data_IF_730351971269
#
_entry.id   IF_730351971269
#
_cell.length_a   1.000
_cell.length_b   1.000
_cell.length_c   1.000
_cell.angle_alpha   90.00
_cell.angle_beta   90.00
_cell.angle_gamma   90.00
#
_symmetry.space_group_name_H-M   'P 1'
#
loop_
_entity.id
_entity.type
_entity.pdbx_description
1 polymer ?
#
# COMPACT_ATOMS: atom_id res chain seq x y z
N UNK A 1 -13.29 11.68 -5.66
CA UNK A 1 -12.60 11.37 -4.34
C UNK A 1 -11.35 11.87 -3.61
N UNK A 2 -11.45 12.56 -2.72
CA UNK A 2 -10.12 13.52 -2.50
C UNK A 2 -9.47 12.85 -1.07
N UNK A 3 -9.07 11.58 -1.10
CA UNK A 3 -8.30 10.99 -0.09
C UNK A 3 -7.55 11.62 1.13
N UNK A 4 -7.33 12.61 0.90
CA UNK A 4 -6.48 13.86 2.02
C UNK A 4 -7.73 14.46 2.96
N UNK A 5 -8.95 14.27 2.40
CA UNK A 5 -10.30 14.94 3.14
C UNK A 5 -11.27 13.80 4.18
N UNK A 6 -11.29 12.38 3.12
CA UNK A 6 -12.18 11.22 3.64
C UNK A 6 -10.69 10.09 4.31
N UNK A 7 -10.32 10.19 4.36
CA UNK A 7 -9.14 9.51 5.46
C UNK A 7 -8.91 9.96 6.40
N UNK A 8 -8.87 9.35 7.94
CA UNK A 8 -8.53 10.08 8.76
C UNK A 8 -8.17 8.60 9.98
N UNK A 9 -6.90 9.23 10.47
CA UNK A 9 -6.54 8.01 11.72
C UNK A 9 -7.77 7.44 12.90
N UNK A 10 -8.33 8.72 13.13
CA UNK A 10 -9.58 8.14 13.83
C UNK A 10 -10.19 6.80 13.24
N UNK A 11 -9.86 6.57 11.88
CA UNK A 11 -10.53 4.86 11.61
C UNK A 11 -9.88 3.98 11.70
N UNK A 12 -8.96 3.75 12.30
CA UNK A 12 -8.08 3.16 12.29
C UNK A 12 -8.31 2.70 13.99
N UNK A 13 -8.13 1.48 14.57
CA UNK A 13 -7.51 0.96 16.06
C UNK A 13 -6.68 0.13 15.79
N UNK A 14 -5.24 0.19 16.11
CA UNK A 14 -4.16 -0.65 16.50
C UNK A 14 -3.78 -1.65 17.84
N UNK A 15 -4.09 -2.86 16.98
CA UNK A 15 -3.19 -3.80 18.67
C UNK A 15 -1.62 -4.20 18.44
N UNK A 16 -1.10 -4.20 19.49
CA UNK A 16 0.07 -4.54 19.52
C UNK A 16 0.00 -5.79 20.46
N UNK A 17 0.83 -6.98 20.13
CA UNK A 17 1.01 -8.29 21.13
C UNK A 17 -0.43 -8.74 21.70
N UNK A 18 -1.70 -7.92 20.85
CA UNK A 18 -3.13 -8.51 21.07
C UNK A 18 -3.48 -7.07 22.30
N UNK A 19 -2.92 -6.18 22.07
CA UNK A 19 -3.19 -5.02 23.42
C UNK A 19 -3.05 -3.91 22.94
N UNK A 20 -4.16 -2.77 23.01
CA UNK A 20 -4.20 -1.92 22.53
C UNK A 20 -3.32 -0.96 22.54
N UNK A 21 -2.51 -0.30 21.41
CA UNK A 21 -1.84 0.60 20.91
C UNK A 21 -2.09 1.64 20.30
N UNK A 22 -1.33 2.68 20.95
CA UNK A 22 -0.94 4.28 20.37
C UNK A 22 -0.78 4.03 18.83
N UNK A 23 -1.50 4.48 17.93
CA UNK A 23 -1.23 4.06 16.51
C UNK A 23 0.04 5.53 16.01
N UNK A 24 -0.31 6.49 16.55
CA UNK A 24 0.99 7.89 16.42
C UNK A 24 2.33 7.25 16.71
N UNK A 25 2.51 6.74 18.21
CA UNK A 25 3.60 6.11 18.32
C UNK A 25 4.35 5.03 18.30
N UNK A 26 3.01 4.19 17.31
CA UNK A 26 3.18 2.51 17.00
C UNK A 26 4.15 3.01 15.65
N UNK A 27 3.08 3.71 14.57
CA UNK A 27 4.06 4.09 13.35
C UNK A 27 4.98 5.08 13.37
N UNK A 28 5.16 5.56 14.30
CA UNK A 28 5.64 7.10 14.59
C UNK A 28 6.48 7.88 13.40
N UNK A 29 5.25 8.43 12.61
CA UNK A 29 5.65 8.93 10.90
C UNK A 29 6.11 10.37 11.60
N UNK A 30 6.86 10.61 10.16
CA UNK A 30 7.44 11.57 10.59
C UNK A 30 7.63 12.49 9.30
N UNK A 31 7.74 13.61 9.14
CA UNK A 31 7.37 14.64 7.99
C UNK A 31 7.64 14.13 6.44
N UNK A 32 8.48 13.19 6.59
CA UNK A 32 9.86 13.08 5.05
C UNK A 32 9.99 11.53 5.41
N UNK A 33 8.39 10.46 5.66
CA UNK A 33 8.59 8.74 5.98
C UNK A 33 7.83 8.72 4.70
N UNK A 34 8.41 7.53 4.11
CA UNK A 34 7.80 7.13 3.47
C UNK A 34 7.32 5.46 3.41
N UNK A 35 6.27 5.18 2.67
CA UNK A 35 6.15 3.36 2.70
C UNK A 35 6.60 3.06 1.56
N UNK A 36 6.89 1.57 1.68
CA UNK A 36 7.54 0.80 0.15
C UNK A 36 6.79 -0.48 0.59
N UNK A 37 5.80 -0.62 0.04
CA UNK A 37 5.11 -1.93 -0.27
C UNK A 37 5.51 -3.02 -1.69
N UNK A 38 6.02 -4.20 -0.93
CA UNK A 38 6.21 -4.80 -2.44
C UNK A 38 5.32 -5.66 -2.58
N UNK A 39 5.09 -6.04 -3.73
CA UNK A 39 4.01 -7.06 -4.46
C UNK A 39 4.71 -8.06 -5.62
N UNK A 40 4.51 -9.21 -5.58
CA UNK A 40 4.72 -10.55 -5.91
C UNK A 40 4.04 -11.19 -6.41
N UNK A 41 2.33 -10.44 -6.26
CA UNK A 41 1.32 -11.97 -6.44
C UNK A 41 0.23 -10.56 -6.79
N UNK A 42 -0.74 -11.21 -8.23
CA UNK A 42 -1.46 -10.03 -8.77
C UNK A 42 -2.62 -9.85 -7.17
N UNK A 43 -3.12 -8.50 -7.14
CA UNK A 43 -3.90 -7.76 -6.03
C UNK A 43 -2.99 -8.17 -4.78
N UNK A 44 -1.76 -8.20 -4.65
CA UNK A 44 -1.09 -9.11 -3.55
C UNK A 44 -1.16 -7.89 -2.52
N UNK A 45 -0.88 -6.70 -2.78
CA UNK A 45 -1.13 -5.49 -2.17
C UNK A 45 -1.94 -5.01 -1.22
N UNK A 46 -3.63 -6.04 -1.84
CA UNK A 46 -4.66 -5.38 -0.98
C UNK A 46 -4.50 -6.73 0.36
N UNK A 47 -3.49 -7.05 0.78
CA UNK A 47 -3.41 -8.43 1.94
C UNK A 47 -2.63 -7.05 3.12
N UNK A 48 -2.17 -5.89 2.65
CA UNK A 48 -1.61 -4.80 3.11
C UNK A 48 -2.17 -3.32 3.28
N UNK A 49 -3.84 -3.72 2.84
CA UNK A 49 -4.66 -2.25 2.15
C UNK A 49 -4.59 -1.13 3.59
N UNK A 50 -4.96 -1.57 4.52
CA UNK A 50 -5.19 -1.12 5.96
C UNK A 50 -3.75 -0.52 6.37
N UNK A 51 -2.43 -1.24 6.22
CA UNK A 51 -1.11 -0.35 6.25
C UNK A 51 -1.24 0.67 5.68
N UNK A 52 -1.22 0.24 4.10
CA UNK A 52 -1.45 1.33 2.98
C UNK A 52 -2.03 2.99 3.27
N UNK A 53 -3.69 2.90 3.30
CA UNK A 53 -4.25 3.78 4.04
C UNK A 53 -3.92 4.47 5.35
N UNK A 54 -3.71 3.28 6.51
CA UNK A 54 -3.44 4.31 7.87
C UNK A 54 -1.69 4.53 7.44
N UNK A 55 -0.65 4.50 6.56
CA UNK A 55 0.28 5.37 6.64
C UNK A 55 -0.25 6.45 5.44
N UNK A 56 -0.98 6.82 4.90
CA UNK A 56 -1.89 7.85 3.98
C UNK A 56 -2.23 8.50 5.01
N UNK A 57 -3.28 8.75 6.08
CA UNK A 57 -3.35 9.19 7.23
C UNK A 57 -2.38 10.14 8.23
N UNK A 58 -1.87 9.32 8.45
CA UNK A 58 -0.01 9.64 9.29
C UNK A 58 0.28 10.49 8.05
N UNK A 59 0.43 10.90 7.03
CA UNK A 59 0.99 11.50 6.10
C UNK A 59 0.13 12.69 6.02
N UNK A 60 -0.67 13.12 6.30
CA UNK A 60 -1.68 13.91 6.01
C UNK A 60 -1.66 14.81 7.54
N UNK A 61 -1.34 14.14 8.52
CA UNK A 61 -1.71 14.46 9.97
C UNK A 61 -0.17 15.12 10.71
N UNK A 62 0.74 14.58 9.93
CA UNK A 62 2.06 15.03 10.76
C UNK A 62 2.45 16.45 10.18
N UNK A 63 1.81 16.36 9.09
CA UNK A 63 1.69 18.06 8.78
C UNK A 63 0.71 18.21 7.50
N UNK A 64 -0.23 18.79 8.17
CA UNK A 64 -1.78 19.11 8.12
C UNK A 64 -2.16 20.13 7.07
N UNK A 65 -1.01 20.92 6.64
CA UNK A 65 -0.63 21.90 5.07
C UNK A 65 -1.09 21.15 3.85
N UNK A 66 -0.66 19.60 4.12
CA UNK A 66 -0.87 19.11 2.66
C UNK A 66 -2.02 19.09 2.42
N UNK A 67 -3.40 19.02 2.93
CA UNK A 67 -4.36 18.67 2.92
C UNK A 67 -4.85 20.21 2.20
N UNK A 68 -4.02 21.35 2.00
CA UNK A 68 -4.63 22.13 1.30
C UNK A 68 -4.37 22.35 -0.37
N UNK A 69 -3.40 21.37 -0.67
CA UNK A 69 -3.07 21.41 -2.12
C UNK A 69 -3.12 20.21 -2.45
N UNK A 70 -3.02 19.59 -3.89
CA UNK A 70 -2.83 18.34 -4.73
C UNK A 70 -1.56 17.81 -3.92
N UNK A 71 -1.52 17.20 -3.29
CA UNK A 71 -0.59 16.16 -2.25
C UNK A 71 -1.14 14.71 -2.61
N UNK A 72 -0.31 13.96 -2.92
CA UNK A 72 -0.74 12.32 -2.94
C UNK A 72 0.17 12.07 -1.21
N UNK A 73 -0.02 11.07 -0.83
CA UNK A 73 0.78 10.74 0.40
C UNK A 73 2.01 9.84 -0.36
N UNK A 74 3.70 9.99 0.50
CA UNK A 74 4.13 9.33 -0.25
C UNK A 74 4.84 7.51 0.15
N UNK A 75 3.49 7.38 -0.37
CA UNK A 75 3.36 5.49 -0.53
C UNK A 75 3.95 5.11 -1.86
N UNK A 76 4.43 3.71 -1.72
CA UNK A 76 5.23 3.57 -2.98
C UNK A 76 4.87 2.04 -2.57
N UNK A 77 4.43 1.30 -3.82
CA UNK A 77 4.39 -0.04 -4.61
C UNK A 77 5.72 -0.76 -5.26
N UNK A 78 5.95 -1.72 -5.01
CA UNK A 78 6.99 -2.14 -5.82
C UNK A 78 6.76 -3.60 -6.57
N UNK A 79 6.40 -3.39 -7.52
CA UNK A 79 6.14 -4.85 -8.28
C UNK A 79 7.21 -5.73 -8.94
N UNK A 80 7.27 -6.74 -8.40
CA UNK A 80 8.04 -7.65 -8.70
C UNK A 80 8.02 -8.43 -10.09
N UNK A 81 8.76 -8.67 -11.18
CA UNK A 81 8.11 -9.71 -12.36
C UNK A 81 7.18 -9.30 -13.20
N UNK A 82 6.79 -8.39 -13.18
CA UNK A 82 5.60 -7.43 -14.10
C UNK A 82 4.18 -6.96 -13.06
N UNK A 83 3.49 -6.17 -13.98
CA UNK A 83 2.27 -6.31 -13.59
C UNK A 83 0.88 -6.92 -12.60
N UNK A 84 0.76 -6.86 -11.37
CA UNK A 84 0.17 -6.74 -10.19
C UNK A 84 -1.35 -6.39 -10.07
N UNK A 85 -1.68 -5.55 -11.59
CA UNK A 85 -2.94 -4.60 -10.83
C UNK A 85 -2.39 -3.44 -10.56
N UNK A 86 -3.79 -2.56 -10.92
CA UNK A 86 -3.97 -1.11 -10.85
C UNK A 86 -4.72 -1.07 -9.08
N UNK A 87 -3.85 -0.24 -8.01
CA UNK A 87 -4.08 0.21 -7.13
C UNK A 87 -4.02 1.81 -6.76
N UNK A 88 -4.25 2.27 -8.33
CA UNK A 88 -4.91 3.71 -7.74
C UNK A 88 -6.07 4.43 -7.14
N UNK A 89 -7.14 3.15 -6.41
CA UNK A 89 -7.70 3.39 -5.81
C UNK A 89 -7.48 4.13 -4.42
N UNK A 90 -6.18 3.67 -4.46
CA UNK A 90 -5.48 4.23 -2.83
C UNK A 90 -4.11 5.02 -3.11
N UNK A 91 -4.35 5.68 -4.15
CA UNK A 91 -3.62 7.24 -3.89
C UNK A 91 -2.07 6.69 -5.40
N UNK A 92 -1.94 5.21 -5.40
CA UNK A 92 -0.82 4.92 -6.00
C UNK A 92 -0.74 5.58 -7.58
N UNK A 93 -0.50 6.41 -7.75
CA UNK A 93 -0.10 6.89 -9.30
C UNK A 93 1.05 6.69 -9.81
N UNK A 94 1.12 7.12 -10.87
CA UNK A 94 2.32 6.32 -11.87
C UNK A 94 3.76 6.64 -11.19
N UNK A 95 4.31 7.65 -10.82
CA UNK A 95 5.25 8.00 -10.28
C UNK A 95 5.57 6.99 -8.70
N UNK A 96 4.69 6.45 -8.27
CA UNK A 96 4.82 5.63 -6.92
C UNK A 96 4.31 4.19 -7.19
N UNK A 97 4.21 3.86 -8.22
CA UNK A 97 4.07 2.43 -8.55
C UNK A 97 5.59 2.40 -9.49
N UNK A 98 6.51 1.18 -9.20
CA UNK A 98 7.59 0.69 -9.63
C UNK A 98 7.40 0.09 -10.14
N UNK A 99 7.64 -0.72 -11.44
CA UNK A 99 7.98 -2.32 -11.63
C UNK A 99 9.47 -2.60 -11.65
N UNK A 100 9.91 -3.52 -11.12
CA UNK A 100 11.43 -3.90 -11.39
C UNK A 100 11.15 -5.48 -11.53
N UNK A 101 12.59 -5.88 -11.96
CA UNK A 101 12.74 -7.52 -12.63
C UNK A 101 12.31 -8.40 -11.09
N UNK A 102 12.85 -9.42 -11.43
CA UNK A 102 12.26 -10.40 -10.09
C UNK A 102 13.86 -10.24 -9.49
N UNK A 103 14.77 -10.39 -9.91
CA UNK A 103 16.24 -10.31 -9.31
C UNK A 103 16.17 -9.16 -7.77
N UNK A 104 16.59 -9.59 -7.07
CA UNK A 104 16.63 -9.21 -5.21
C UNK A 104 17.64 -8.04 -5.49
N UNK A 105 18.74 -7.79 -6.25
CA UNK A 105 19.35 -6.46 -6.33
C UNK A 105 18.70 -5.46 -6.79
N UNK A 106 17.45 -5.45 -7.86
CA UNK A 106 16.98 -4.55 -8.32
C UNK A 106 15.49 -3.89 -7.62
N UNK A 107 14.99 -5.09 -6.97
CA UNK A 107 13.94 -4.39 -5.54
C UNK A 107 14.51 -3.58 -4.85
N UNK A 108 16.18 -4.01 -4.18
CA UNK A 108 16.37 -3.19 -3.19
C UNK A 108 16.90 -1.67 -3.67
N UNK A 109 17.89 -1.83 -5.06
CA UNK A 109 18.16 -0.63 -5.32
C UNK A 109 16.86 0.40 -6.10
N UNK A 110 15.94 0.20 -6.08
CA UNK A 110 14.69 0.65 -6.39
C UNK A 110 13.65 1.28 -4.75
N UNK A 111 13.89 0.37 -3.57
CA UNK A 111 13.83 0.75 -2.45
C UNK A 111 14.26 1.94 -2.26
N UNK A 112 16.41 2.00 -2.10
CA UNK A 112 16.95 2.81 -1.72
C UNK A 112 16.66 4.04 -2.43
N UNK A 113 16.77 3.89 -3.77
CA UNK A 113 16.16 4.98 -4.66
C UNK A 113 15.14 6.18 -4.30
N UNK A 114 14.05 5.59 -3.83
CA UNK A 114 12.88 6.11 -3.28
C UNK A 114 12.72 6.50 -2.06
N UNK A 115 14.13 6.31 -1.57
CA UNK A 115 14.15 6.50 0.06
C UNK A 115 13.06 6.24 1.05
N UNK A 116 12.69 5.20 0.89
CA UNK A 116 11.96 4.18 2.05
C UNK A 116 12.46 4.38 3.40
N UNK A 117 11.36 4.82 3.94
CA UNK A 117 11.87 4.65 5.49
C UNK A 117 10.77 3.18 5.91
N UNK A 118 9.89 3.08 5.80
CA UNK A 118 9.27 1.98 6.04
C UNK A 118 8.36 1.13 4.89
N UNK A 119 9.19 -0.16 5.22
CA UNK A 119 8.93 -1.30 4.35
C UNK A 119 8.48 -2.86 4.60
N UNK A 120 7.15 -2.43 3.48
CA UNK A 120 6.15 -4.00 3.74
C UNK A 120 6.46 -4.85 2.78
N UNK A 121 6.79 -5.62 3.44
CA UNK A 121 7.21 -7.20 2.60
C UNK A 121 6.28 -8.24 2.67
N UNK A 122 5.97 -9.30 1.47
CA UNK A 122 5.10 -10.02 1.22
C UNK A 122 5.79 -11.30 2.34
N UNK A 123 5.09 -11.96 3.38
CA UNK A 123 5.72 -13.04 4.32
C UNK A 123 5.91 -13.91 3.61
N UNK A 124 6.91 -15.19 4.09
CA UNK A 124 6.95 -15.99 3.28
C UNK A 124 8.52 -16.63 3.83
N UNK A 125 9.61 -17.63 3.27
CA UNK A 125 10.07 -17.93 3.91
C UNK A 125 11.55 -17.07 3.52
N UNK A 126 12.21 -17.10 4.44
CA UNK A 126 13.79 -16.23 4.36
C UNK A 126 14.52 -16.91 3.04
N UNK A 127 15.29 -16.34 2.76
CA UNK A 127 16.29 -16.76 1.65
C UNK A 127 17.86 -15.78 1.66
N UNK A 128 18.87 -16.96 1.53
CA UNK A 128 19.80 -16.34 1.36
C UNK A 128 20.06 -15.53 -0.15
N UNK A 129 20.04 -14.39 -0.43
CA UNK A 129 20.13 -13.53 -1.10
C UNK A 129 21.63 -12.62 -1.27
N UNK A 130 21.67 -12.45 -2.40
CA UNK A 130 23.10 -11.84 -2.89
C UNK A 130 22.74 -10.14 -3.24
N UNK A 131 23.00 -8.65 -2.79
CA UNK A 131 22.53 -7.61 -3.20
C UNK A 131 24.18 -6.95 -3.51
N UNK A 132 24.34 -6.35 -4.21
CA UNK A 132 25.08 -5.16 -4.69
C UNK A 132 25.27 -4.43 -3.26
N UNK A 133 26.94 -4.31 -3.24
CA UNK A 133 27.64 -4.60 -1.92
C UNK A 133 27.07 -3.29 -1.09
N UNK A 134 27.16 -2.32 -1.65
CA UNK A 134 26.37 -0.88 -0.65
C UNK A 134 25.06 -0.88 -0.14
N UNK A 135 23.87 -2.10 -1.19
CA UNK A 135 22.52 -1.47 -0.93
C UNK A 135 22.01 -2.10 0.43
N UNK A 136 22.48 -2.89 1.27
CA UNK A 136 21.89 -3.52 2.25
C UNK A 136 22.54 -2.29 3.36
N UNK A 137 23.47 -1.89 3.51
CA UNK A 137 23.96 -1.04 4.21
C UNK A 137 23.12 0.53 4.13
N UNK A 138 22.59 0.70 3.10
CA UNK A 138 21.91 1.95 2.61
C UNK A 138 20.48 1.57 3.24
N UNK A 139 19.63 0.56 2.69
CA UNK A 139 18.75 0.27 3.83
C UNK A 139 18.20 0.32 5.60
N UNK A 140 19.70 -0.24 5.98
CA UNK A 140 19.93 -0.76 7.19
C UNK A 140 20.07 0.76 8.08
N UNK A 141 20.25 1.49 7.31
CA UNK A 141 20.60 3.19 7.94
C UNK A 141 19.50 4.15 7.85
N UNK A 142 19.22 3.99 6.34
CA UNK A 142 17.31 4.83 6.25
C UNK A 142 15.79 3.83 6.67
N UNK A 143 15.60 2.76 6.98
CA UNK A 143 14.56 1.62 7.06
C UNK A 143 14.37 2.13 8.62
N UNK A 144 13.28 2.41 9.07
CA UNK A 144 13.05 2.47 10.43
C UNK A 144 12.07 1.47 10.91
N UNK A 145 11.63 1.01 10.27
CA UNK A 145 10.12 -0.06 10.62
C UNK A 145 10.26 -0.79 9.57
N UNK A 146 9.76 -2.36 9.84
CA UNK A 146 9.81 -3.07 8.83
C UNK A 146 8.30 -4.19 9.31
N UNK A 147 7.46 -4.50 7.89
CA UNK A 147 6.59 -5.36 8.71
C UNK A 147 6.38 -6.13 7.49
N UNK A 148 6.62 -7.46 7.69
CA UNK A 148 5.79 -9.00 6.91
C UNK A 148 3.92 -8.66 7.00
N UNK A 149 3.84 -9.35 5.78
CA UNK A 149 2.32 -9.34 5.44
C UNK A 149 2.24 -10.20 4.69
N UNK A 150 0.86 -11.14 4.80
CA UNK A 150 0.20 -12.26 3.84
C UNK A 150 -0.67 -11.40 2.69
N UNK A 151 -0.80 -12.02 2.04
CA UNK A 151 -1.50 -11.58 0.73
C UNK A 151 -3.36 -11.69 1.33
N UNK A 152 -3.30 -12.72 1.96
CA UNK A 152 -4.74 -13.45 2.44
C UNK A 152 -5.34 -11.97 3.53
N UNK A 153 -4.46 -11.09 4.03
CA UNK A 153 -4.66 -9.93 5.04
C UNK A 153 -4.51 -10.60 6.84
N UNK A 154 -4.06 -11.63 6.23
CA UNK A 154 -3.96 -12.35 7.62
C UNK A 154 -2.79 -13.08 8.03
N UNK A 155 -1.52 -12.56 8.31
CA UNK A 155 -0.25 -13.14 9.02
C UNK A 155 -0.18 -13.70 9.57
N UNK A 156 0.93 -14.94 10.02
CA UNK A 156 1.09 -15.51 11.15
C UNK A 156 2.20 -15.08 11.60
N UNK A 157 1.41 -16.06 13.02
CA UNK A 157 3.06 -15.43 14.08
C UNK A 157 2.87 -13.72 14.30
N UNK A 158 1.79 -12.77 13.51
CA UNK A 158 1.11 -11.66 13.82
C UNK A 158 1.56 -11.31 15.15
N UNK A 159 2.44 -9.83 15.44
CA UNK A 159 2.17 -9.24 16.65
C UNK A 159 1.43 -7.99 16.32
N UNK A 160 1.19 -7.48 15.51
CA UNK A 160 0.19 -6.32 14.93
C UNK A 160 -0.86 -6.66 14.31
N UNK A 161 -2.18 -6.14 15.11
CA UNK A 161 -3.79 -5.98 14.45
C UNK A 161 -3.95 -4.24 13.84
N UNK A 162 -4.31 -4.27 12.60
CA UNK A 162 -5.19 -3.15 12.39
C UNK A 162 -6.34 -3.23 12.02
N UNK A 163 -7.21 -2.88 12.91
CA UNK A 163 -9.03 -2.94 12.25
C UNK A 163 -9.43 -1.32 12.43
N UNK A 164 -10.68 -2.12 11.46
CA UNK A 164 -11.37 -0.53 10.85
C UNK A 164 -13.11 -1.31 10.70
N UNK A 165 -14.03 -0.30 11.23
CA UNK A 165 -15.40 -0.37 11.07
C UNK A 165 -15.76 0.67 10.11
N UNK A 166 -14.84 1.05 9.32
CA UNK A 166 -15.37 2.48 8.44
C UNK A 166 -15.34 1.46 7.19
N UNK A 167 -17.14 1.60 6.44
CA UNK A 167 -17.09 1.01 4.82
C UNK A 167 -16.46 1.64 3.82
N UNK A 168 -15.94 2.71 4.02
CA UNK A 168 -14.86 3.93 3.19
C UNK A 168 -13.69 2.89 2.94
N UNK A 169 -13.20 2.55 3.68
CA UNK A 169 -11.29 1.44 3.55
C UNK A 169 -11.80 0.69 2.54
N UNK A 170 -12.96 0.06 2.72
CA UNK A 170 -13.58 -1.55 2.02
C UNK A 170 -13.68 -0.86 0.57
N UNK A 171 -14.17 0.37 0.38
CA UNK A 171 -14.54 1.03 -0.65
C UNK A 171 -13.51 1.38 -1.85
N UNK A 172 -12.21 1.37 -1.31
CA UNK A 172 -10.92 1.46 -2.04
C UNK A 172 -10.96 0.07 -2.10
N UNK A 173 -10.91 -1.10 -1.49
CA UNK A 173 -10.50 -2.16 -2.16
C UNK A 173 -10.97 -2.99 -2.98
N UNK A 174 -12.80 -2.33 -3.15
CA UNK A 174 -13.42 -2.43 -3.83
C UNK A 174 -13.39 -2.35 -5.65
N UNK A 175 -12.99 -0.91 -5.63
CA UNK A 175 -12.60 -0.28 -6.81
C UNK A 175 -11.06 -0.96 -6.92
N UNK A 176 -10.26 -0.86 -6.49
CA UNK A 176 -9.03 -2.27 -7.15
C UNK A 176 -9.66 -3.74 -7.50
N UNK A 177 -10.63 -4.37 -7.08
CA UNK A 177 -11.00 -5.32 -7.22
C UNK A 177 -12.04 -5.00 -8.85
N UNK A 178 -12.84 -4.10 -8.80
CA UNK A 178 -13.67 -3.78 -10.14
C UNK A 178 -12.95 -2.26 -10.37
N UNK A 179 -11.47 -2.63 -11.35
CA UNK A 179 -11.41 -1.12 -12.27
C UNK A 179 -11.87 -0.83 -12.89
N UNK A 180 -12.87 -1.39 -13.22
CA UNK A 180 -13.80 -0.31 -14.50
C UNK A 180 -14.93 0.87 -13.73
N UNK A 181 -15.57 -0.32 -12.24
CA UNK A 181 -15.90 1.30 -11.40
C UNK A 181 -15.30 1.88 -10.84
N UNK A 182 -13.93 1.86 -11.03
CA UNK A 182 -12.80 3.13 -10.62
C UNK A 182 -13.00 3.99 -11.99
N UNK A 183 -12.76 3.49 -13.11
CA UNK A 183 -12.87 4.27 -14.34
C UNK A 183 -14.29 5.17 -14.33
N UNK A 184 -15.45 4.56 -14.40
CA UNK A 184 -16.49 5.23 -14.65
C UNK A 184 -16.56 6.45 -13.48
N UNK A 185 -15.92 5.88 -12.38
CA UNK A 185 -16.17 6.95 -10.61
C UNK A 185 -15.20 8.40 -11.24
N UNK A 186 -13.77 8.15 -11.69
CA UNK A 186 -13.00 8.88 -12.15
C UNK A 186 -13.70 9.82 -13.72
N UNK A 187 -14.69 8.95 -14.61
CA UNK A 187 -14.88 9.60 -15.63
C UNK A 187 -16.14 10.64 -14.97
N UNK A 188 -16.90 10.46 -13.90
CA UNK A 188 -18.00 11.54 -13.35
C UNK A 188 -17.26 12.87 -12.92
N UNK A 189 -16.04 12.72 -12.67
CA UNK A 189 -15.61 14.29 -12.67
C UNK A 189 -15.16 14.95 -13.91
N UNK A 190 -15.43 14.20 -15.23
CA UNK A 190 -14.13 14.73 -16.00
C UNK A 190 -14.59 16.17 -16.35
N UNK A 191 -15.56 16.62 -16.47
CA UNK A 191 -15.81 17.80 -16.62
C UNK A 191 -16.11 19.22 -15.12
N UNK A 192 -15.40 18.68 -14.25
CA UNK A 192 -14.90 19.16 -12.92
C UNK A 192 -14.05 19.99 -12.80
N UNK A 193 -13.71 21.04 -12.54
CA UNK A 193 -12.09 21.71 -12.03
C UNK A 193 -11.44 22.49 -13.45
N UNK A 194 -10.71 22.86 -13.33
CA UNK A 194 -10.03 23.83 -14.02
C UNK A 194 -9.67 22.85 -15.44
N UNK A 195 -8.71 23.61 -16.45
CA UNK A 195 -8.14 22.97 -17.20
C UNK A 195 -6.97 21.55 -16.99
N UNK A 196 -5.89 21.79 -15.87
CA UNK A 196 -5.07 20.86 -15.42
C UNK A 196 -6.00 19.90 -14.66
N UNK A 197 -7.04 20.29 -13.86
CA UNK A 197 -7.73 18.79 -13.02
C UNK A 197 -8.44 17.86 -14.28
N UNK A 198 -9.16 18.48 -15.40
CA UNK A 198 -9.57 17.98 -16.35
C UNK A 198 -8.51 16.93 -16.89
N UNK A 199 -7.24 17.33 -17.42
CA UNK A 199 -6.15 16.94 -18.12
C UNK A 199 -5.95 15.72 -16.87
N UNK A 200 -5.27 15.77 -15.51
CA UNK A 200 -4.91 15.01 -14.91
C UNK A 200 -6.27 13.56 -14.78
N UNK A 201 -7.50 14.05 -14.47
CA UNK A 201 -8.69 13.24 -14.70
C UNK A 201 -9.07 12.21 -15.57
N UNK A 202 -8.48 13.17 -17.09
CA UNK A 202 -8.78 11.86 -18.18
C UNK A 202 -7.51 10.73 -18.12
N UNK A 203 -6.15 11.75 -17.56
CA UNK A 203 -4.66 10.58 -18.04
C UNK A 203 -5.09 9.14 -16.66
N UNK A 204 -5.79 10.26 -15.66
CA UNK A 204 -5.98 8.77 -14.83
C UNK A 204 -7.00 7.48 -15.22
N UNK A 205 -8.05 8.14 -16.03
CA UNK A 205 -9.14 7.09 -16.50
C UNK A 205 -8.47 6.41 -16.94
N UNK A 206 -7.95 7.05 -18.63
CA UNK A 206 -7.20 6.43 -19.36
C UNK A 206 -5.66 5.34 -18.72
N UNK A 207 -5.10 5.45 -18.00
CA UNK A 207 -4.52 4.54 -16.94
C UNK A 207 -5.24 3.61 -16.35
N UNK A 208 -5.88 3.64 -15.65
CA UNK A 208 -6.78 2.43 -15.60
C UNK A 208 -7.02 1.88 -16.38
N UNK A 209 -8.16 2.43 -17.43
CA UNK A 209 -8.59 1.66 -18.62
C UNK A 209 -7.26 0.54 -19.29
N UNK A 210 -6.44 1.19 -19.50
CA UNK A 210 -5.32 0.33 -20.41
C UNK A 210 -4.65 -0.35 -19.19
N UNK A 211 -5.17 -1.06 -18.18
CA UNK A 211 -4.83 -1.74 -17.04
C UNK A 211 -6.26 -2.82 -16.41
N UNK A 212 -6.54 -3.01 -17.67
CA UNK A 212 -8.33 -3.79 -16.59
C UNK A 212 -7.99 -5.15 -16.97
N UNK A 213 -6.74 -5.78 -18.07
CA UNK A 213 -6.68 -6.72 -18.64
C UNK A 213 -5.38 -7.43 -17.56
N UNK A 214 -4.47 -7.01 -16.33
CA UNK A 214 -3.41 -7.25 -16.10
C UNK A 214 -4.01 -8.06 -15.06
N UNK A 215 -4.86 -8.45 -14.50
CA UNK A 215 -5.19 -9.60 -13.83
C UNK A 215 -6.73 -10.23 -14.17
N UNK A 216 -6.07 -11.27 -14.02
CA UNK A 216 -7.06 -12.25 -14.20
C UNK A 216 -8.51 -12.41 -13.43
N UNK A 217 -9.62 -12.77 -13.89
CA UNK A 217 -11.06 -12.84 -13.55
C UNK A 217 -10.38 -13.90 -11.86
N UNK A 218 -9.97 -14.97 -12.13
CA UNK A 218 -9.45 -15.97 -11.33
C UNK A 218 -8.25 -15.19 -10.33
N UNK A 219 -7.79 -14.88 -10.16
CA UNK A 219 -6.65 -14.25 -9.52
C UNK A 219 -7.60 -12.96 -9.21
N UNK A 220 -8.89 -11.89 -9.23
CA UNK A 220 -9.73 -11.08 -9.27
C UNK A 220 -10.73 -11.90 -7.77
N UNK A 221 -11.01 -13.16 -8.12
CA UNK A 221 -12.02 -14.08 -7.39
C UNK A 221 -11.04 -14.53 -6.17
N UNK A 222 -9.82 -15.06 -6.25
CA UNK A 222 -8.95 -15.23 -5.57
C UNK A 222 -8.27 -13.74 -4.35
N UNK A 223 -8.24 -12.96 -4.98
CA UNK A 223 -8.44 -11.99 -4.09
C UNK A 223 -9.43 -11.30 -2.82
N UNK A 224 -10.96 -11.58 -3.64
CA UNK A 224 -12.07 -11.22 -3.29
C UNK A 224 -11.79 -11.68 -2.10
N UNK A 225 -12.18 -13.41 -2.63
CA UNK A 225 -12.34 -14.48 -1.37
C UNK A 225 -11.10 -14.02 -0.04
N UNK A 226 -10.03 -13.64 -0.12
CA UNK A 226 -9.56 -13.06 0.71
C UNK A 226 -9.86 -12.28 1.84
N UNK A 227 -10.02 -11.06 1.03
CA UNK A 227 -10.30 -9.60 1.51
C UNK A 227 -12.00 -10.00 2.12
N UNK A 228 -12.84 -11.08 1.84
CA UNK A 228 -14.21 -11.10 2.54
C UNK A 228 -13.82 -12.04 3.73
N UNK A 229 -12.78 -12.81 4.13
CA UNK A 229 -12.09 -13.90 4.86
C UNK A 229 -11.39 -13.10 6.26
N UNK A 230 -11.22 -11.67 6.03
CA UNK A 230 -10.62 -11.19 6.93
C UNK A 230 -11.74 -9.77 7.32
N UNK A 231 -13.15 -9.64 6.92
CA UNK A 231 -14.39 -9.16 7.40
C UNK A 231 -15.30 -10.01 8.45
N UNK A 232 -15.49 -9.50 9.71
CA UNK A 232 -15.80 -10.23 11.09
C UNK A 232 -16.79 -9.34 11.17
N UNK A 233 -18.05 -9.20 10.83
CA UNK A 233 -19.16 -8.73 11.83
C UNK A 233 -18.79 -7.20 10.79
N UNK A 234 -18.97 -7.13 9.94
CA UNK A 234 -18.07 -5.58 9.29
C UNK A 234 -16.86 -5.03 9.77
N UNK A 235 -16.23 -5.82 10.83
CA UNK A 235 -15.25 -5.37 10.93
C UNK A 235 -14.05 -5.67 10.13
N UNK A 236 -13.14 -5.09 9.49
CA UNK A 236 -11.96 -5.43 8.85
C UNK A 236 -10.75 -5.57 9.81
N UNK A 237 -10.02 -6.83 9.82
CA UNK A 237 -9.41 -6.98 11.30
C UNK A 237 -7.84 -7.67 10.04
N UNK A 238 -6.98 -6.98 9.64
CA UNK A 238 -5.55 -7.29 9.05
C UNK A 238 -4.41 -7.48 10.14
N UNK A 239 -3.35 -8.62 10.03
CA UNK A 239 -2.60 -8.73 11.03
C UNK A 239 -1.41 -8.67 10.53
N UNK A 240 0.05 -8.58 10.75
CA UNK A 240 1.13 -8.20 10.08
C UNK A 240 2.21 -8.63 11.40
N UNK A 241 3.24 -8.85 10.94
CA UNK A 241 4.58 -9.24 11.59
C UNK A 241 5.66 -7.78 11.58
N UNK A 242 6.04 -7.55 12.67
CA UNK A 242 6.73 -6.97 12.75
C UNK A 242 8.33 -7.41 12.51
N UNK A 243 9.06 -7.28 11.91
CA UNK A 243 10.47 -7.48 11.31
C UNK A 243 11.85 -6.53 11.53
N UNK A 244 12.79 -7.23 11.56
CA UNK A 244 14.06 -6.62 11.15
C UNK A 244 14.06 -6.09 10.15
N UNK A 245 15.17 -5.27 9.37
CA UNK A 245 15.28 -4.70 8.13
C UNK A 245 16.10 -6.19 7.72
N UNK A 246 17.13 -6.84 8.15
CA UNK A 246 17.79 -7.67 7.78
C UNK A 246 16.27 -9.28 7.66
N UNK A 247 15.35 -9.31 8.09
CA UNK A 247 14.47 -9.98 7.93
C UNK A 247 13.59 -9.83 6.79
N UNK A 248 13.09 -8.44 6.62
CA UNK A 248 12.80 -8.16 5.30
C UNK A 248 13.58 -7.96 4.00
N UNK A 249 15.04 -7.94 3.81
CA UNK A 249 15.85 -8.37 2.66
C UNK A 249 15.64 -9.57 2.59
N UNK A 250 15.89 -10.68 3.18
CA UNK A 250 15.65 -12.01 3.43
C UNK A 250 14.73 -12.18 2.74
N UNK A 251 13.24 -11.51 2.50
CA UNK A 251 11.88 -11.73 1.51
C UNK A 251 11.97 -11.20 0.54
N UNK A 252 12.85 -10.06 0.14
CA UNK A 252 12.93 -9.32 -1.05
C UNK A 252 13.06 -11.09 -2.00
#
# INVERSE_FOLDING_TARGET
MHTAFSLKSSMFEIEVDGQAADREKWLDWQPNDRLGVVLNSPLGGLGASMLIQLATAAYFDVRPTRREAPHYAEVYVFQSGGPHGDLSSFDIVPHREVFVSEEPGAMLEAINDRAITHLVVPDGTPRDLTFPWKEPESARDRIRHCYAYSVQGRTSDADVAIISRESLLRDDVELALEPMKLVENIESYLDVGDAANKLYTRKLAQRVRGRLNEVSEDDKITARTYHDAILENDIMRQTFRTISVDTALSLL
#
